data_IF_870127014107
#
_entry.id   IF_870127014107
#
_cell.length_a   1.000
_cell.length_b   1.000
_cell.length_c   1.000
_cell.angle_alpha   90.00
_cell.angle_beta   90.00
_cell.angle_gamma   90.00
#
_symmetry.space_group_name_H-M   'P 1'
#
loop_
_entity.id
_entity.type
_entity.pdbx_description
1 polymer ?
#
# COMPACT_ATOMS: atom_id res chain seq x y z
N UNK A 1 11.94 -17.79 -9.99
CA UNK A 1 12.35 -17.24 -8.41
C UNK A 1 12.43 -18.72 -7.82
N UNK A 2 13.01 -18.70 -6.50
CA UNK A 2 13.40 -20.13 -5.67
C UNK A 2 13.08 -19.90 -4.47
N UNK A 3 11.53 -20.24 -4.33
CA UNK A 3 11.85 -20.49 -3.00
C UNK A 3 11.69 -20.33 -1.48
N UNK A 4 12.43 -22.27 -1.88
CA UNK A 4 13.39 -23.19 -0.75
C UNK A 4 14.39 -21.94 -0.39
N UNK A 5 15.38 -21.34 -1.67
CA UNK A 5 16.62 -20.81 -1.75
C UNK A 5 16.27 -19.27 -0.27
N UNK A 6 14.71 -19.01 -1.16
CA UNK A 6 14.55 -17.74 -0.22
C UNK A 6 14.08 -17.57 1.16
N UNK A 7 13.56 -19.14 1.60
CA UNK A 7 13.17 -19.55 2.63
C UNK A 7 14.26 -19.92 3.62
N UNK A 8 15.86 -20.17 3.03
CA UNK A 8 16.86 -20.53 3.74
C UNK A 8 17.70 -19.35 4.08
N UNK A 9 17.77 -17.95 3.08
CA UNK A 9 18.05 -16.47 3.22
C UNK A 9 17.41 -16.10 4.65
N UNK A 10 16.30 -16.90 4.77
CA UNK A 10 15.06 -15.71 5.74
C UNK A 10 15.05 -16.44 7.04
N UNK A 11 15.99 -17.37 6.63
CA UNK A 11 15.87 -18.57 8.30
C UNK A 11 16.31 -17.76 9.32
N UNK A 12 15.68 -17.74 10.38
CA UNK A 12 15.49 -17.10 11.70
C UNK A 12 15.17 -15.34 11.23
N UNK A 13 14.87 -15.35 10.40
CA UNK A 13 14.27 -13.81 10.18
C UNK A 13 12.42 -13.64 9.92
N UNK A 14 12.55 -12.20 10.41
CA UNK A 14 10.89 -11.87 10.41
C UNK A 14 10.88 -10.86 9.31
N UNK A 15 9.69 -11.15 8.67
CA UNK A 15 9.35 -10.24 7.27
C UNK A 15 8.02 -9.86 7.81
N UNK A 16 8.03 -8.29 7.62
CA UNK A 16 6.57 -7.66 8.15
C UNK A 16 6.50 -6.79 6.95
N UNK A 17 5.20 -6.64 6.31
CA UNK A 17 4.11 -5.93 5.94
C UNK A 17 3.45 -5.49 6.64
N UNK A 18 3.41 -3.97 6.48
CA UNK A 18 2.82 -2.37 7.26
C UNK A 18 2.21 -1.94 6.42
N UNK A 19 1.09 -1.77 6.34
CA UNK A 19 0.25 -0.73 5.10
C UNK A 19 -1.57 -0.90 4.62
N UNK A 20 -1.13 -0.67 3.76
CA UNK A 20 -2.79 -0.62 3.24
C UNK A 20 -3.49 -2.10 2.39
N UNK A 21 -4.78 -2.52 1.69
CA UNK A 21 -5.12 -3.42 1.01
C UNK A 21 -4.03 -4.25 0.00
N UNK A 22 -3.23 -2.78 -0.45
CA UNK A 22 -2.51 -3.66 -1.47
C UNK A 22 -1.15 -4.05 -1.10
N UNK A 23 -0.56 -3.79 0.22
CA UNK A 23 0.29 -4.29 0.99
C UNK A 23 -0.02 -5.20 1.72
N UNK A 24 -1.37 -5.97 2.13
CA UNK A 24 -1.70 -7.10 2.08
C UNK A 24 -2.01 -7.83 1.11
N UNK A 25 -2.06 -7.45 -0.40
CA UNK A 25 -1.90 -8.15 -1.52
C UNK A 25 -0.99 -9.09 -1.79
N UNK A 26 0.38 -8.21 -1.84
CA UNK A 26 1.22 -8.48 -1.42
C UNK A 26 2.30 -9.47 -0.69
N UNK A 27 1.49 -9.58 0.59
CA UNK A 27 1.83 -10.36 1.89
C UNK A 27 1.00 -11.57 1.64
N UNK A 28 -0.12 -11.99 0.79
CA UNK A 28 -0.48 -12.99 0.91
C UNK A 28 0.16 -13.87 -0.80
N UNK A 29 0.35 -12.94 -1.61
CA UNK A 29 0.75 -13.47 -2.40
C UNK A 29 2.52 -14.11 -2.27
N UNK A 30 3.00 -13.12 -1.57
CA UNK A 30 4.43 -13.86 -0.67
C UNK A 30 4.02 -15.16 -0.15
N UNK A 31 3.57 -15.18 0.73
CA UNK A 31 2.91 -16.76 1.40
C UNK A 31 2.58 -17.28 0.61
N UNK A 32 1.71 -17.43 -0.69
CA UNK A 32 1.11 -18.63 -1.43
C UNK A 32 2.64 -19.10 -2.42
N UNK A 33 3.38 -17.74 -2.52
CA UNK A 33 4.68 -18.23 -3.42
C UNK A 33 5.65 -19.31 -2.20
N UNK A 34 5.74 -18.84 -1.49
CA UNK A 34 6.43 -19.40 0.07
C UNK A 34 6.64 -20.77 0.26
N UNK A 35 4.79 -20.90 0.44
CA UNK A 35 4.06 -22.36 1.03
C UNK A 35 4.40 -23.24 -0.13
N UNK A 36 4.33 -22.82 -1.07
CA UNK A 36 4.27 -23.54 -2.25
C UNK A 36 5.14 -24.98 -2.46
N UNK A 37 6.42 -24.81 -1.49
CA UNK A 37 7.29 -25.56 -2.17
C UNK A 37 7.94 -26.21 -0.38
N UNK A 38 7.15 -26.08 0.22
CA UNK A 38 6.77 -26.83 1.75
C UNK A 38 5.21 -28.02 1.49
N UNK A 39 6.00 -29.09 1.38
CA UNK A 39 5.32 -30.41 1.35
C UNK A 39 4.80 -30.52 3.11
N UNK A 40 5.13 -30.46 4.14
CA UNK A 40 4.02 -30.53 5.38
C UNK A 40 3.59 -29.16 5.62
N UNK A 41 2.02 -29.47 4.84
CA UNK A 41 1.10 -27.93 5.61
C UNK A 41 0.68 -27.19 6.73
N UNK A 42 1.02 -28.72 7.88
CA UNK A 42 0.97 -28.49 9.37
C UNK A 42 2.35 -27.53 9.81
N UNK A 43 3.51 -27.41 9.34
CA UNK A 43 4.57 -26.75 9.74
C UNK A 43 3.98 -25.48 9.53
N UNK A 44 2.60 -24.87 8.90
CA UNK A 44 2.88 -23.04 8.29
C UNK A 44 1.24 -23.31 9.06
N UNK A 45 1.53 -22.57 9.94
CA UNK A 45 0.58 -22.14 10.42
C UNK A 45 0.33 -20.46 11.08
N UNK A 46 -0.72 -19.99 11.17
CA UNK A 46 -0.87 -18.29 11.87
C UNK A 46 -1.08 -18.65 13.58
N UNK A 47 -0.23 -17.84 14.02
CA UNK A 47 -0.15 -17.48 15.29
C UNK A 47 -1.07 -17.55 16.69
N UNK A 48 -2.08 -16.93 16.00
CA UNK A 48 -3.13 -16.28 17.05
C UNK A 48 -4.37 -17.16 17.00
N UNK A 49 -4.03 -17.89 15.91
CA UNK A 49 -5.56 -18.54 15.42
C UNK A 49 -6.70 -17.39 14.35
N UNK A 50 -6.36 -16.59 14.27
CA UNK A 50 -6.83 -15.76 13.54
C UNK A 50 -7.54 -16.24 12.22
N UNK A 51 -8.77 -16.25 11.50
CA UNK A 51 -9.21 -16.74 10.40
C UNK A 51 -8.63 -15.39 9.44
N UNK A 52 -8.27 -15.77 8.10
CA UNK A 52 -7.83 -14.77 7.16
C UNK A 52 -9.22 -13.98 6.89
N UNK A 53 -8.84 -13.05 7.64
CA UNK A 53 -10.59 -11.78 7.15
C UNK A 53 -9.71 -10.99 6.46
N UNK A 54 -10.00 -10.04 5.96
CA UNK A 54 -9.96 -9.10 4.92
C UNK A 54 -10.07 -7.72 5.54
N UNK A 55 -10.25 -7.50 6.46
CA UNK A 55 -11.06 -6.44 6.84
C UNK A 55 -10.64 -5.65 8.08
N UNK A 56 -9.84 -6.31 9.15
CA UNK A 56 -9.10 -5.99 10.22
C UNK A 56 -8.70 -7.32 10.92
N UNK A 57 -7.61 -6.68 11.77
CA UNK A 57 -6.34 -7.24 12.61
C UNK A 57 -4.95 -7.26 12.01
N UNK A 58 -3.97 -7.80 12.68
CA UNK A 58 -2.81 -8.45 12.65
C UNK A 58 -2.70 -9.58 12.23
N UNK A 59 -1.80 -10.14 11.26
CA UNK A 59 -2.04 -11.56 10.89
C UNK A 59 -0.52 -12.09 10.89
N UNK A 60 0.06 -12.90 11.24
CA UNK A 60 1.50 -13.67 11.69
C UNK A 60 1.80 -15.28 11.66
N UNK A 61 2.15 -15.34 10.06
CA UNK A 61 2.34 -16.45 9.32
C UNK A 61 3.24 -17.40 10.25
N UNK A 62 3.52 -18.13 10.33
CA UNK A 62 5.06 -18.93 10.61
C UNK A 62 5.51 -20.29 10.27
N UNK A 63 6.63 -20.45 9.59
CA UNK A 63 7.32 -21.41 9.00
C UNK A 63 8.12 -22.12 10.17
N UNK A 64 7.26 -22.95 10.47
CA UNK A 64 8.59 -23.60 11.74
C UNK A 64 9.78 -24.50 11.21
N UNK A 65 10.06 -24.85 10.40
CA UNK A 65 11.13 -25.57 9.88
C UNK A 65 12.50 -24.98 9.51
N UNK A 66 11.87 -23.13 9.05
CA UNK A 66 12.67 -21.98 9.00
C UNK A 66 12.77 -21.00 10.38
N UNK A 67 12.14 -21.70 10.90
CA UNK A 67 12.34 -20.16 12.16
C UNK A 67 11.71 -18.94 12.06
N UNK A 68 10.91 -18.83 10.96
CA UNK A 68 11.01 -17.44 9.97
C UNK A 68 9.21 -17.23 10.42
N UNK A 69 8.79 -16.10 10.13
CA UNK A 69 7.56 -15.62 9.84
C UNK A 69 7.29 -14.39 8.94
N UNK A 70 5.82 -14.43 8.64
CA UNK A 70 5.90 -13.27 7.51
C UNK A 70 4.35 -12.74 7.97
N UNK A 71 4.39 -11.60 8.64
CA UNK A 71 3.26 -10.21 9.25
C UNK A 71 2.58 -9.31 8.49
N UNK A 72 1.37 -9.43 8.68
CA UNK A 72 0.52 -8.11 8.13
C UNK A 72 0.62 -7.45 9.09
N UNK A 73 0.76 -6.22 9.51
CA UNK A 73 -0.15 -5.05 9.98
C UNK A 73 -0.99 -4.10 8.85
N UNK A 74 -1.84 -3.65 9.31
CA UNK A 74 -2.89 -2.76 8.60
C UNK A 74 -2.43 -1.78 9.37
N UNK A 75 -2.05 -0.62 8.42
CA UNK A 75 -1.46 0.83 8.80
C UNK A 75 -2.07 1.61 7.54
N UNK A 76 -3.48 1.60 6.84
CA UNK A 76 -3.45 2.65 5.71
C UNK A 76 -2.67 3.84 5.36
N UNK A 77 -2.73 4.47 6.13
CA UNK A 77 -1.60 6.21 6.68
C UNK A 77 -0.64 5.98 7.01
N UNK A 78 -0.03 4.92 7.89
CA UNK A 78 1.16 4.69 8.54
C UNK A 78 0.79 5.81 9.89
N UNK A 79 0.35 6.52 9.82
CA UNK A 79 0.16 7.96 11.47
C UNK A 79 -1.60 7.08 11.62
N UNK A 80 -1.53 7.81 13.02
CA UNK A 80 -2.39 7.54 13.87
C UNK A 80 -3.77 7.93 13.61
N UNK A 81 -5.18 7.30 12.90
CA UNK A 81 -6.39 7.62 12.95
C UNK A 81 -6.77 7.55 14.42
N UNK A 82 -7.45 8.79 14.49
CA UNK A 82 -8.60 9.42 15.59
C UNK A 82 -10.27 9.34 15.37
N UNK A 83 -10.74 9.26 16.77
CA UNK A 83 -12.69 10.00 16.14
C UNK A 83 -12.13 11.16 16.52
N UNK A 84 -13.07 11.71 15.77
CA UNK A 84 -13.42 13.46 15.87
C UNK A 84 -14.05 13.88 17.21
N UNK A 85 -13.39 14.80 18.20
CA UNK A 85 -13.86 15.20 19.21
C UNK A 85 -14.86 15.81 18.85
N UNK A 86 -15.74 16.00 20.11
CA UNK A 86 -17.50 16.32 19.55
C UNK A 86 -17.89 17.41 19.48
N UNK A 87 -16.76 18.41 19.72
CA UNK A 87 -16.88 20.12 19.85
C UNK A 87 -16.52 20.07 18.43
N UNK A 88 -15.62 19.21 17.43
CA UNK A 88 -16.00 19.26 15.55
C UNK A 88 -17.03 19.26 15.10
N UNK A 89 -17.40 20.25 13.78
CA UNK A 89 -18.69 19.89 12.92
C UNK A 89 -19.30 18.41 12.49
N UNK A 90 -20.11 18.06 12.80
CA UNK A 90 -20.41 16.44 12.82
C UNK A 90 -20.30 15.47 11.32
N UNK A 91 -19.98 16.49 10.61
CA UNK A 91 -19.49 16.00 9.03
C UNK A 91 -17.74 15.42 9.05
N UNK A 92 -17.16 15.57 10.54
CA UNK A 92 -15.85 15.08 10.31
C UNK A 92 -16.19 13.86 11.28
N UNK A 93 -15.54 12.80 10.38
CA UNK A 93 -15.77 11.36 11.23
C UNK A 93 -14.39 11.37 11.94
N UNK A 94 -13.03 11.76 11.48
CA UNK A 94 -12.13 10.96 11.82
C UNK A 94 -10.88 11.86 10.98
N UNK A 95 -9.97 12.10 12.25
CA UNK A 95 -8.59 12.75 12.21
C UNK A 95 -7.27 11.67 12.20
N UNK A 96 -6.33 11.86 11.19
CA UNK A 96 -5.38 12.04 11.49
C UNK A 96 -4.24 12.64 11.90
N UNK A 97 -3.36 11.93 12.98
CA UNK A 97 -2.43 12.76 13.83
C UNK A 97 -1.10 12.69 13.01
N UNK A 98 -0.59 13.57 12.27
CA UNK A 98 0.98 13.37 11.44
C UNK A 98 1.89 12.84 12.17
N UNK A 99 1.61 13.46 14.14
CA UNK A 99 2.99 13.07 14.96
C UNK A 99 2.69 12.28 15.86
N UNK A 100 1.33 11.08 15.27
CA UNK A 100 2.03 9.37 16.08
C UNK A 100 1.89 8.31 14.86
N UNK A 101 2.16 7.20 15.14
CA UNK A 101 2.32 5.87 14.10
C UNK A 101 0.71 5.01 14.73
N UNK A 102 0.62 4.53 13.88
CA UNK A 102 -1.19 3.78 13.61
C UNK A 102 -1.51 2.76 14.01
N UNK A 103 -2.60 2.58 14.93
CA UNK A 103 -2.95 1.32 15.33
C UNK A 103 -4.50 1.12 14.66
N UNK A 104 -4.82 1.35 13.48
CA UNK A 104 -6.35 1.14 12.90
C UNK A 104 -7.41 1.69 13.20
N UNK A 105 -8.09 2.46 12.53
CA UNK A 105 -9.48 2.36 11.93
C UNK A 105 -10.00 3.02 10.67
N UNK A 106 -10.95 2.78 10.13
CA UNK A 106 -11.17 3.80 8.78
C UNK A 106 -12.71 4.56 8.46
N UNK A 107 -12.14 5.71 8.37
CA UNK A 107 -13.30 6.47 7.19
C UNK A 107 -13.09 8.42 7.00
N UNK A 108 -13.60 8.87 6.49
CA UNK A 108 -12.95 10.35 5.91
C UNK A 108 -12.26 10.57 6.83
N UNK A 109 -10.96 11.49 6.42
CA UNK A 109 -9.85 11.97 6.93
C UNK A 109 -9.91 13.82 7.41
N UNK A 110 -9.16 13.62 8.48
CA UNK A 110 -8.72 15.07 8.50
C UNK A 110 -7.75 15.10 9.31
N UNK A 111 -6.64 16.49 9.43
CA UNK A 111 -5.60 16.12 9.86
C UNK A 111 -5.20 17.00 10.67
N UNK A 112 -4.34 16.44 11.64
CA UNK A 112 -3.73 16.84 12.93
C UNK A 112 -2.81 17.28 13.16
N UNK A 113 -1.79 18.06 13.59
CA UNK A 113 -0.48 18.31 14.37
C UNK A 113 -1.15 18.81 16.01
N UNK A 114 -0.03 18.43 16.95
CA UNK A 114 0.11 18.02 18.05
C UNK A 114 -1.40 18.35 18.90
N UNK A 115 -1.40 19.52 19.05
CA UNK A 115 -3.00 20.19 19.54
C UNK A 115 -4.13 20.80 19.02
N UNK A 116 -3.81 20.39 17.14
CA UNK A 116 -4.80 21.35 16.06
C UNK A 116 -5.11 20.98 15.49
N UNK A 117 -6.44 20.40 14.81
CA UNK A 117 -6.76 20.38 14.02
C UNK A 117 -7.16 20.99 12.71
N UNK A 118 -6.14 21.13 11.37
CA UNK A 118 -5.63 21.58 10.30
C UNK A 118 -6.51 21.71 9.17
N UNK A 119 -7.58 22.11 9.34
CA UNK A 119 -9.19 21.91 8.55
C UNK A 119 -8.64 22.50 7.22
N UNK A 120 -7.33 23.39 6.85
CA UNK A 120 -7.05 23.97 5.69
C UNK A 120 -5.87 23.34 4.96
N UNK A 121 -5.68 22.07 5.65
CA UNK A 121 -4.35 21.94 4.98
C UNK A 121 -4.03 21.07 4.00
N UNK A 122 -2.95 20.99 2.66
CA UNK A 122 -3.32 20.01 2.03
C UNK A 122 -2.98 18.39 2.13
N UNK A 123 -3.37 18.06 1.30
CA UNK A 123 -3.02 16.80 1.09
C UNK A 123 -1.62 16.02 1.28
N UNK A 124 -1.04 17.30 0.24
CA UNK A 124 0.39 16.74 0.00
C UNK A 124 1.92 17.19 1.09
N UNK A 125 1.04 18.25 1.87
CA UNK A 125 1.63 19.05 3.17
C UNK A 125 1.62 17.96 4.25
N UNK A 126 0.07 16.90 4.33
CA UNK A 126 -0.05 16.26 5.23
C UNK A 126 0.81 14.57 4.64
N UNK A 127 0.36 14.28 3.61
CA UNK A 127 1.53 13.17 3.19
C UNK A 127 2.97 13.42 3.31
N UNK A 128 3.51 14.65 2.93
CA UNK A 128 5.19 15.11 3.70
C UNK A 128 5.00 15.22 5.20
N UNK A 129 4.40 15.51 5.99
CA UNK A 129 4.89 15.18 7.58
C UNK A 129 4.51 14.09 7.97
N UNK A 130 3.44 13.15 7.50
CA UNK A 130 3.25 11.62 7.77
C UNK A 130 4.67 11.11 7.03
N UNK A 131 5.11 11.23 6.36
CA UNK A 131 6.41 10.28 6.14
C UNK A 131 7.54 10.88 6.79
N UNK A 132 7.74 12.64 7.31
CA UNK A 132 8.93 12.66 8.35
C UNK A 132 8.63 11.95 9.30
N UNK A 133 7.21 11.88 9.86
CA UNK A 133 7.31 11.13 11.31
C UNK A 133 7.83 9.83 11.57
N UNK A 134 7.19 8.98 10.15
CA UNK A 134 7.61 7.89 10.21
C UNK A 134 9.49 7.29 9.84
N UNK A 135 9.99 8.80 9.11
CA UNK A 135 11.07 8.37 8.98
C UNK A 135 12.31 8.41 10.34
N UNK A 136 11.73 9.60 11.09
CA UNK A 136 11.90 10.11 12.38
C UNK A 136 11.90 9.03 13.40
N UNK A 137 10.64 8.40 13.16
CA UNK A 137 10.22 6.87 13.95
C UNK A 137 11.37 5.52 14.04
N UNK A 138 11.78 5.62 12.23
CA UNK A 138 12.49 4.70 11.82
C UNK A 138 14.17 5.31 12.51
N UNK A 139 14.43 6.23 12.81
CA UNK A 139 15.74 6.61 12.94
C UNK A 139 15.87 6.30 14.68
N UNK A 140 15.04 6.66 15.19
CA UNK A 140 14.78 6.76 16.51
C UNK A 140 14.59 5.21 17.68
N UNK A 141 14.02 4.62 16.58
CA UNK A 141 13.41 3.08 17.23
C UNK A 141 13.98 1.73 16.48
N UNK A 142 14.41 1.86 15.72
CA UNK A 142 14.60 0.95 14.49
C UNK A 142 15.89 0.83 14.76
N UNK A 143 16.98 -0.47 15.04
CA UNK A 143 17.72 -0.89 14.87
C UNK A 143 18.13 -1.39 13.82
N UNK A 144 19.15 -0.63 12.95
CA UNK A 144 19.39 -0.93 11.27
C UNK A 144 20.63 -1.77 11.03
N UNK A 145 21.01 -2.21 11.86
CA UNK A 145 22.50 -2.95 12.00
C UNK A 145 21.72 -3.97 11.83
N UNK A 146 20.54 -5.13 12.44
CA UNK A 146 19.81 -6.12 12.19
C UNK A 146 18.46 -5.60 11.41
N UNK A 147 17.83 -4.72 11.04
CA UNK A 147 16.55 -4.77 10.45
C UNK A 147 16.92 -3.99 9.01
N UNK A 148 16.68 -4.47 8.09
CA UNK A 148 15.95 -4.04 6.37
C UNK A 148 14.70 -2.91 6.45
N UNK A 149 14.71 -2.27 5.99
CA UNK A 149 12.97 -1.30 5.95
C UNK A 149 13.54 -1.09 4.55
N UNK A 150 12.41 -1.46 3.91
CA UNK A 150 12.09 -1.24 2.04
C UNK A 150 10.55 -0.46 1.97
N UNK A 151 10.65 0.76 1.03
CA UNK A 151 9.47 1.61 0.59
C UNK A 151 8.86 1.25 -0.34
N UNK A 152 7.67 0.51 -0.43
CA UNK A 152 6.92 0.64 -1.55
C UNK A 152 6.43 1.51 -2.15
N UNK A 153 6.81 1.98 -3.47
CA UNK A 153 6.43 3.38 -4.04
C UNK A 153 4.73 3.16 -4.32
N UNK A 154 3.97 4.04 -5.14
CA UNK A 154 2.51 3.78 -5.61
C UNK A 154 2.85 2.79 -5.97
N UNK A 155 1.53 2.32 -6.00
CA UNK A 155 0.85 0.88 -6.90
C UNK A 155 0.35 1.58 -8.25
N UNK A 156 1.60 0.69 -9.47
CA UNK A 156 1.00 1.12 -10.55
C UNK A 156 -0.62 0.55 -11.43
N UNK A 157 -1.36 0.65 -10.46
CA UNK A 157 -2.27 -0.05 -10.65
C UNK A 157 -3.31 0.65 -9.87
N UNK A 158 -4.76 0.85 -10.82
CA UNK A 158 -6.36 1.86 -10.37
C UNK A 158 -7.65 1.32 -10.68
N UNK A 159 -8.76 0.74 -10.09
CA UNK A 159 -9.57 0.84 -10.81
C UNK A 159 -9.99 2.28 -11.05
N UNK A 160 -11.26 1.91 -12.40
CA UNK A 160 -12.24 3.07 -12.49
C UNK A 160 -13.22 3.19 -11.11
N UNK A 161 -13.75 4.28 -11.23
CA UNK A 161 -14.84 4.34 -9.74
C UNK A 161 -16.42 3.13 -9.92
N UNK A 162 -16.49 3.09 -11.23
CA UNK A 162 -17.98 2.12 -11.60
C UNK A 162 -17.25 0.87 -11.72
N UNK A 163 -15.66 0.52 -11.51
CA UNK A 163 -15.70 -0.74 -11.29
C UNK A 163 -15.20 -1.60 -12.61
N UNK A 164 -15.27 -0.93 -13.64
CA UNK A 164 -15.47 -1.66 -15.41
C UNK A 164 -14.44 -1.66 -15.76
N UNK A 165 -13.35 -0.63 -15.64
CA UNK A 165 -11.95 -0.71 -16.17
C UNK A 165 -11.03 -0.95 -14.78
N UNK A 166 -9.86 -1.89 -15.24
CA UNK A 166 -8.68 -1.52 -14.65
C UNK A 166 -7.49 -1.01 -15.23
N UNK A 167 -6.70 -0.28 -14.75
CA UNK A 167 -5.38 0.54 -15.42
C UNK A 167 -4.40 -0.14 -14.76
N UNK A 168 -3.52 -0.09 -15.32
CA UNK A 168 -1.91 -0.86 -14.88
C UNK A 168 -1.06 -0.57 -15.74
N UNK A 169 0.20 0.14 -15.19
CA UNK A 169 1.41 0.87 -15.81
C UNK A 169 2.87 -0.11 -15.28
N UNK A 170 3.69 0.25 -16.12
CA UNK A 170 5.20 -0.46 -15.85
C UNK A 170 6.08 0.37 -16.45
N UNK A 171 7.22 0.40 -15.72
CA UNK A 171 8.73 0.80 -15.92
C UNK A 171 9.45 0.95 -17.16
N UNK A 172 8.55 -0.26 -18.29
CA UNK A 172 8.89 -0.25 -19.42
C UNK A 172 8.16 0.83 -20.59
N UNK A 173 6.88 1.53 -19.94
CA UNK A 173 6.77 2.98 -20.11
C UNK A 173 5.40 2.33 -20.90
N UNK A 174 4.77 1.20 -20.73
CA UNK A 174 3.73 0.30 -21.07
C UNK A 174 2.57 0.66 -19.88
N UNK A 175 1.35 1.20 -20.18
CA UNK A 175 0.02 1.20 -19.80
C UNK A 175 -0.81 0.61 -20.33
N UNK A 176 -1.78 -0.08 -19.66
CA UNK A 176 -2.73 -1.31 -19.90
C UNK A 176 -4.05 -0.80 -19.32
N UNK A 177 -5.34 -0.65 -20.31
CA UNK A 177 -6.45 -0.31 -19.47
C UNK A 177 -7.31 -1.66 -19.72
N UNK A 178 -7.66 -2.35 -18.74
CA UNK A 178 -7.84 -3.75 -18.82
C UNK A 178 -9.87 -3.43 -18.75
N UNK A 179 -10.84 -3.49 -19.64
CA UNK A 179 -11.86 -4.10 -19.14
C UNK A 179 -12.21 -5.56 -18.61
N UNK A 180 -12.88 -4.77 -17.22
CA UNK A 180 -13.28 -6.50 -16.51
C UNK A 180 -13.93 -7.55 -17.55
N UNK A 181 -15.08 -6.78 -17.97
CA UNK A 181 -15.53 -8.23 -18.75
C UNK A 181 -14.88 -8.68 -20.14
N UNK A 182 -14.35 -8.27 -20.95
CA UNK A 182 -13.48 -8.43 -22.10
C UNK A 182 -12.37 -9.14 -21.89
N UNK A 183 -11.30 -8.98 -21.33
CA UNK A 183 -10.28 -9.62 -20.68
C UNK A 183 -9.40 -9.23 -21.81
N UNK A 184 -9.31 -8.56 -22.97
CA UNK A 184 -8.15 -7.88 -23.70
C UNK A 184 -7.94 -6.67 -23.54
N UNK A 185 -6.39 -6.34 -23.11
CA UNK A 185 -6.21 -4.46 -22.75
C UNK A 185 -6.38 -3.68 -23.90
N UNK A 186 -6.64 -2.93 -24.04
CA UNK A 186 -6.27 -1.68 -24.51
C UNK A 186 -4.69 -1.00 -24.30
N UNK A 187 -3.95 -0.84 -25.19
CA UNK A 187 -2.36 -1.33 -24.52
C UNK A 187 -1.63 -0.08 -25.66
N UNK A 188 -1.43 1.18 -24.09
CA UNK A 188 -0.39 2.08 -25.03
C UNK A 188 0.73 1.92 -24.27
N UNK A 189 2.17 2.25 -25.82
CA UNK A 189 3.47 2.13 -24.93
C UNK A 189 3.36 3.68 -25.35
N UNK A 190 4.89 4.43 -23.92
CA UNK A 190 5.47 5.20 -23.77
C UNK A 190 6.89 5.19 -24.28
N UNK A 191 7.67 6.20 -24.50
CA UNK A 191 9.56 5.80 -24.63
C UNK A 191 9.74 6.30 -23.04
N UNK A 192 8.91 7.42 -21.96
CA UNK A 192 9.13 8.05 -20.40
C UNK A 192 8.51 6.48 -19.71
N UNK A 193 9.26 6.60 -18.55
CA UNK A 193 8.90 5.03 -17.72
C UNK A 193 7.86 5.69 -17.03
N UNK A 194 6.34 4.93 -16.99
CA UNK A 194 5.42 5.30 -15.88
C UNK A 194 5.56 4.75 -14.69
N UNK A 195 5.62 5.67 -13.47
CA UNK A 195 5.71 5.05 -12.49
C UNK A 195 4.32 4.48 -11.85
N UNK A 196 3.39 5.46 -12.04
CA UNK A 196 2.07 4.99 -11.44
C UNK A 196 0.85 5.82 -12.51
N UNK A 197 -0.38 4.77 -12.42
CA UNK A 197 -1.61 5.32 -12.70
C UNK A 197 -2.81 5.85 -11.94
N UNK A 198 -3.89 7.06 -12.37
CA UNK A 198 -4.72 7.04 -11.30
C UNK A 198 -5.96 7.12 -12.58
N UNK A 199 -7.11 7.22 -12.46
CA UNK A 199 -8.59 6.99 -13.19
C UNK A 199 -8.66 8.51 -12.34
N UNK A 200 -9.51 9.92 -13.38
CA UNK A 200 -10.43 10.86 -12.92
C UNK A 200 -11.90 10.04 -12.04
N UNK A 201 -11.90 11.33 -11.08
CA UNK A 201 -12.66 10.63 -10.17
C UNK A 201 -14.22 11.37 -10.31
N UNK A 202 -14.11 12.26 -11.32
CA UNK A 202 -15.25 13.35 -11.81
C UNK A 202 -16.34 12.50 -12.16
N UNK A 203 -16.49 11.56 -12.67
CA UNK A 203 -17.28 10.85 -13.32
C UNK A 203 -17.89 11.00 -14.55
N UNK A 204 -17.58 11.94 -15.21
CA UNK A 204 -17.73 12.74 -16.73
C UNK A 204 -16.22 12.56 -17.85
N UNK A 205 -15.54 11.87 -17.56
CA UNK A 205 -14.69 11.25 -18.72
C UNK A 205 -13.91 10.45 -18.03
N UNK A 206 -13.32 9.14 -18.45
CA UNK A 206 -12.50 8.53 -17.96
C UNK A 206 -10.59 8.90 -18.68
N UNK A 207 -10.45 9.54 -17.78
CA UNK A 207 -8.80 10.33 -17.77
C UNK A 207 -8.06 9.48 -16.76
N UNK A 208 -6.90 8.81 -17.89
CA UNK A 208 -5.80 8.14 -16.94
C UNK A 208 -5.01 9.36 -16.41
N UNK A 209 -4.18 9.62 -15.36
CA UNK A 209 -3.30 10.57 -14.71
C UNK A 209 -1.97 9.42 -14.64
N UNK A 210 -1.10 9.41 -15.53
CA UNK A 210 0.28 8.88 -15.48
C UNK A 210 1.14 10.09 -15.00
N UNK A 211 2.07 9.43 -13.78
CA UNK A 211 3.47 10.27 -13.70
C UNK A 211 4.34 9.34 -14.28
N UNK A 212 5.24 10.04 -15.46
CA UNK A 212 6.15 9.81 -15.90
C UNK A 212 7.68 10.36 -15.46
N UNK A 213 8.73 9.87 -15.23
CA UNK A 213 9.91 10.45 -15.59
C UNK A 213 10.68 10.56 -16.33
N UNK A 214 10.67 12.02 -17.07
CA UNK A 214 11.03 12.39 -18.08
C UNK A 214 12.65 13.15 -17.90
N UNK A 215 14.13 12.69 -17.89
CA UNK A 215 15.19 13.07 -17.14
C UNK A 215 14.79 12.88 -16.29
N UNK A 216 15.56 13.81 -15.18
CA UNK A 216 15.10 14.53 -13.90
C UNK A 216 14.51 15.07 -13.44
N UNK A 217 13.24 15.17 -14.50
CA UNK A 217 11.78 15.49 -13.74
C UNK A 217 10.69 14.52 -13.81
N UNK A 218 9.90 14.57 -12.89
CA UNK A 218 8.80 13.99 -12.81
C UNK A 218 7.34 14.74 -13.27
N UNK A 219 6.94 13.85 -14.39
CA UNK A 219 5.92 15.13 -15.81
C UNK A 219 4.62 14.38 -15.10
N UNK A 220 3.43 14.77 -14.91
CA UNK A 220 1.87 14.00 -15.44
C UNK A 220 1.68 13.95 -16.38
N UNK A 221 1.81 12.87 -17.23
CA UNK A 221 0.75 12.98 -18.66
C UNK A 221 -0.54 12.64 -18.18
N UNK A 222 -1.35 13.41 -18.83
CA UNK A 222 -3.06 13.27 -19.01
C UNK A 222 -3.78 12.77 -20.14
N UNK A 223 -4.49 11.32 -20.02
CA UNK A 223 -4.67 10.37 -21.43
C UNK A 223 -5.97 10.37 -21.22
N UNK A 224 -6.64 10.63 -22.41
CA UNK A 224 -8.29 10.48 -22.07
C UNK A 224 -8.22 8.86 -22.86
N UNK A 225 -9.32 8.16 -22.25
CA UNK A 225 -8.89 6.87 -22.56
C UNK A 225 -9.94 6.58 -23.61
N UNK A 226 -11.21 7.18 -23.86
CA UNK A 226 -11.63 7.27 -25.11
C UNK A 226 -11.19 7.22 -26.60
N UNK A 227 -10.34 8.60 -26.66
CA UNK A 227 -9.87 8.79 -27.73
C UNK A 227 -8.22 8.32 -28.18
#
# INVERSE_FOLDING_TARGET
FDATNMLERLRNWRVVFVGDPIGRNQWESLLCMVSSTISDKDSIYEMNGNPITKHNGFLVYKFKDFNYTVEYYRAPFLVLQSCAPDTIEKKVKTILKLDQMDITSTQGCYFQEPEDVKMNMTVESAYRNSINTMLKWIHMEVNMSNTHVFFRTYAPVHFSLDSEFLASTSTDGSVRIWNINEGVPLTRNSDEKIECCRFSKDGTKLFLFCTAQKGDKAVTAIWDIIT
#
